data_IF_470664665533
#
_entry.id   IF_470664665533
#
_cell.length_a   1.000
_cell.length_b   1.000
_cell.length_c   1.000
_cell.angle_alpha   90.00
_cell.angle_beta   90.00
_cell.angle_gamma   90.00
#
_symmetry.space_group_name_H-M   'P 1'
#
loop_
_entity.id
_entity.type
_entity.pdbx_description
1 polymer ?
#
# COMPACT_ATOMS: atom_id res chain seq x y z
N UNK A 1 -7.53 15.83 30.62
CA UNK A 1 -8.25 16.90 29.32
C UNK A 1 -8.51 15.89 28.62
N UNK A 2 -9.23 15.40 27.96
CA UNK A 2 -10.08 14.34 26.93
C UNK A 2 -9.71 15.34 25.35
N UNK A 3 -9.04 14.92 24.63
CA UNK A 3 -8.77 15.43 22.96
C UNK A 3 -10.90 15.36 22.25
N UNK A 4 -11.64 14.99 22.85
CA UNK A 4 -12.64 15.22 21.25
C UNK A 4 -12.55 14.22 20.23
N UNK A 5 -12.25 13.09 19.72
CA UNK A 5 -11.83 12.84 18.36
C UNK A 5 -13.19 13.64 17.74
N UNK A 6 -13.06 14.20 16.85
CA UNK A 6 -14.34 15.58 16.09
C UNK A 6 -14.44 13.98 15.45
N UNK A 7 -15.64 13.75 14.40
CA UNK A 7 -15.78 12.74 13.79
C UNK A 7 -15.56 13.95 12.22
N UNK A 8 -14.94 13.84 11.59
CA UNK A 8 -15.65 14.37 10.21
C UNK A 8 -15.88 14.03 9.01
N UNK A 9 -16.76 14.85 8.65
CA UNK A 9 -17.91 13.96 7.58
C UNK A 9 -16.70 13.60 6.63
N UNK A 10 -17.55 12.38 5.95
CA UNK A 10 -16.31 11.17 5.29
C UNK A 10 -16.66 12.36 3.84
N UNK A 11 -14.79 12.61 3.44
CA UNK A 11 -15.22 13.31 2.43
C UNK A 11 -14.86 12.31 1.36
N UNK A 12 -15.61 12.58 0.42
CA UNK A 12 -15.72 12.09 -1.24
C UNK A 12 -13.85 11.28 -1.37
N UNK A 13 -14.21 10.34 -1.76
CA UNK A 13 -12.96 9.41 -2.05
C UNK A 13 -11.74 10.66 -3.38
N UNK A 14 -10.88 10.65 -3.51
CA UNK A 14 -10.30 11.70 -4.53
C UNK A 14 -9.55 10.84 -5.90
N UNK A 15 -9.33 9.84 -5.29
CA UNK A 15 -9.17 8.93 -5.90
C UNK A 15 -9.81 7.30 -5.82
N UNK A 16 -9.71 6.46 -7.20
CA UNK A 16 -10.25 5.44 -7.42
C UNK A 16 -9.06 4.47 -6.86
N UNK A 17 -9.35 3.24 -6.56
CA UNK A 17 -8.09 2.06 -6.58
C UNK A 17 -8.59 1.20 -7.03
N UNK A 18 -8.08 0.69 -7.43
CA UNK A 18 -7.41 -0.30 -8.53
C UNK A 18 -6.72 -1.30 -8.32
N UNK A 19 -6.68 -2.76 -8.57
CA UNK A 19 -5.75 -3.73 -8.12
C UNK A 19 -5.06 -4.42 -9.45
N UNK A 20 -3.70 -4.54 -9.67
CA UNK A 20 -3.70 -5.25 -10.34
C UNK A 20 -3.62 -6.64 -10.31
N UNK A 21 -4.01 -7.46 -11.19
CA UNK A 21 -4.50 -8.90 -11.65
C UNK A 21 -3.89 -9.79 -10.45
N UNK A 22 -2.06 -9.80 -10.38
CA UNK A 22 -1.86 -10.79 -9.58
C UNK A 22 -1.95 -10.22 -8.37
N UNK A 23 -2.26 -9.50 -7.48
CA UNK A 23 -2.60 -8.55 -6.37
C UNK A 23 -3.88 -9.58 -5.67
N UNK A 24 -4.53 -10.44 -6.13
CA UNK A 24 -5.49 -11.58 -6.21
C UNK A 24 -4.96 -12.63 -5.62
N UNK A 25 -3.86 -13.01 -6.04
CA UNK A 25 -3.30 -14.33 -5.94
C UNK A 25 -1.86 -13.70 -4.49
N UNK A 26 -2.12 -12.72 -4.32
CA UNK A 26 -1.22 -12.12 -3.36
C UNK A 26 -2.04 -12.25 -2.18
N UNK A 27 -3.02 -12.14 -2.03
CA UNK A 27 -4.26 -11.98 -0.77
C UNK A 27 -4.45 -13.75 -0.55
N UNK A 28 -4.82 -14.50 -1.24
CA UNK A 28 -4.95 -15.85 -1.38
C UNK A 28 -3.65 -16.29 -0.43
N UNK A 29 -2.28 -15.81 -0.35
CA UNK A 29 -1.82 -16.69 0.50
C UNK A 29 -1.68 -15.40 2.54
N UNK A 30 -2.30 -14.53 2.47
CA UNK A 30 -2.82 -14.12 3.51
C UNK A 30 -3.78 -14.43 3.81
N UNK A 31 -3.63 -14.70 5.66
CA UNK A 31 -5.07 -15.08 6.27
C UNK A 31 -6.15 -14.10 5.96
N UNK A 32 -7.59 -14.89 5.65
CA UNK A 32 -8.91 -14.07 5.36
C UNK A 32 -9.11 -13.22 6.23
N UNK A 33 -8.98 -13.82 7.57
CA UNK A 33 -9.20 -12.75 8.76
C UNK A 33 -8.67 -10.89 8.53
N UNK A 34 -7.34 -10.96 8.11
CA UNK A 34 -6.90 -9.66 7.39
C UNK A 34 -7.21 -8.94 6.56
N UNK A 35 -8.08 -9.43 5.29
CA UNK A 35 -8.38 -9.06 3.88
C UNK A 35 -8.79 -7.80 4.00
N UNK A 36 -9.89 -8.13 5.01
CA UNK A 36 -10.74 -6.56 5.65
C UNK A 36 -10.16 -5.35 6.26
N UNK A 37 -9.06 -5.99 6.93
CA UNK A 37 -8.04 -4.88 7.67
C UNK A 37 -7.02 -4.42 6.39
N UNK A 38 -6.84 -4.77 5.86
CA UNK A 38 -5.86 -4.45 4.55
C UNK A 38 -6.54 -3.67 3.40
N UNK A 39 -7.78 -3.94 2.96
CA UNK A 39 -8.58 -3.28 2.40
C UNK A 39 -9.11 -1.97 2.92
N UNK A 40 -9.37 -1.82 3.95
CA UNK A 40 -9.68 -0.76 5.26
C UNK A 40 -8.67 0.48 4.70
N UNK A 41 -7.16 -0.42 5.30
CA UNK A 41 -6.09 0.37 5.40
C UNK A 41 -5.95 1.07 4.39
N UNK A 42 -6.09 0.47 3.17
CA UNK A 42 -5.65 1.33 1.55
C UNK A 42 -6.14 2.54 1.18
N UNK A 43 -7.98 1.81 1.31
CA UNK A 43 -8.82 2.84 1.20
C UNK A 43 -8.42 3.85 2.55
N UNK A 44 -8.53 4.29 3.25
CA UNK A 44 -8.39 5.24 4.35
C UNK A 44 -7.04 6.41 3.80
N UNK A 45 -6.02 5.17 3.50
CA UNK A 45 -4.59 5.81 3.47
C UNK A 45 -4.90 6.55 1.93
N UNK A 46 -5.09 6.13 0.73
CA UNK A 46 -4.77 6.40 -0.17
C UNK A 46 -5.84 6.83 -0.91
N UNK A 47 -7.17 7.05 -0.26
CA UNK A 47 -7.99 7.32 -1.19
C UNK A 47 -8.29 9.10 -1.53
N UNK A 48 -7.61 10.13 -1.02
CA UNK A 48 -7.64 11.26 -0.76
C UNK A 48 -5.81 12.03 -0.96
N UNK A 49 -5.04 11.39 -0.36
CA UNK A 49 -3.72 11.66 -0.59
C UNK A 49 -2.47 10.49 -0.38
N UNK A 50 -2.65 9.82 -1.70
CA UNK A 50 -2.05 8.78 -2.19
C UNK A 50 -0.22 9.56 -2.22
N UNK A 51 -0.01 10.75 -2.88
CA UNK A 51 1.05 11.34 -2.92
C UNK A 51 2.07 12.01 -2.27
N UNK A 52 1.50 12.16 -0.87
CA UNK A 52 1.48 12.52 0.45
C UNK A 52 2.62 11.77 1.22
N UNK A 53 4.00 11.98 1.55
CA UNK A 53 4.53 11.25 1.88
C UNK A 53 4.43 11.28 3.59
N UNK A 54 4.24 9.61 4.52
CA UNK A 54 4.18 9.99 6.01
C UNK A 54 5.21 8.77 6.44
N UNK A 55 5.54 9.10 7.47
CA UNK A 55 6.13 8.03 8.57
C UNK A 55 5.75 6.32 8.02
N UNK A 56 4.49 6.71 7.31
CA UNK A 56 4.13 5.10 6.83
C UNK A 56 3.65 4.85 5.26
N UNK A 57 4.06 6.21 4.64
CA UNK A 57 4.48 5.76 3.07
C UNK A 57 5.77 6.52 2.46
N UNK A 58 6.32 6.11 2.22
CA UNK A 58 7.43 6.27 1.15
C UNK A 58 7.79 5.98 -0.36
N UNK A 59 8.15 7.09 -1.17
CA UNK A 59 7.82 7.31 -2.17
C UNK A 59 9.46 6.14 -2.18
N UNK A 60 9.18 5.03 -3.04
CA UNK A 60 10.32 4.41 -3.58
C UNK A 60 10.87 4.88 -4.78
N UNK A 61 12.32 4.93 -4.43
CA UNK A 61 13.13 5.98 -5.44
C UNK A 61 13.48 5.33 -6.65
N UNK A 62 12.90 6.38 -7.42
CA UNK A 62 13.60 5.60 -9.24
C UNK A 62 14.78 4.90 -8.74
N UNK A 63 15.09 3.67 -10.00
CA UNK A 63 15.72 3.30 -9.87
C UNK A 63 17.45 4.14 -10.04
N UNK A 64 18.24 4.43 -9.62
CA UNK A 64 19.56 4.52 -10.59
C UNK A 64 19.70 4.40 -12.05
N UNK A 65 20.64 4.60 -12.63
CA UNK A 65 20.88 4.52 -14.36
C UNK A 65 21.51 3.25 -14.41
N UNK A 66 21.74 2.18 -13.44
CA UNK A 66 21.81 0.74 -13.76
C UNK A 66 21.49 -0.14 -12.56
N UNK A 67 20.28 0.47 -11.75
CA UNK A 67 19.82 -0.56 -10.44
C UNK A 67 18.44 -0.92 -11.05
N UNK A 68 18.34 -2.26 -11.10
CA UNK A 68 16.99 -2.85 -11.40
C UNK A 68 15.52 -2.23 -10.80
N UNK A 69 14.50 -2.02 -11.23
CA UNK A 69 13.53 -1.05 -11.18
C UNK A 69 13.38 -1.63 -9.81
N UNK A 70 12.33 -0.82 -8.85
CA UNK A 70 11.64 -1.15 -7.41
C UNK A 70 10.53 -2.41 -8.12
N UNK A 71 10.55 -3.34 -6.88
CA UNK A 71 9.73 -4.40 -7.27
C UNK A 71 7.94 -3.66 -7.95
N UNK A 72 7.74 -5.03 -8.72
CA UNK A 72 6.40 -4.31 -9.83
C UNK A 72 6.26 -2.95 -10.46
N UNK A 73 7.53 -2.16 -10.22
CA UNK A 73 7.18 -0.92 -10.86
C UNK A 73 6.75 0.21 -9.96
N UNK A 74 6.75 -0.22 -8.84
CA UNK A 74 6.17 0.25 -7.68
C UNK A 74 7.03 1.91 -7.51
N UNK A 75 5.87 2.86 -7.13
CA UNK A 75 6.80 4.23 -7.17
C UNK A 75 6.40 4.67 -5.37
N UNK A 76 5.56 4.20 -4.78
CA UNK A 76 5.42 4.13 -3.42
C UNK A 76 4.97 2.86 -2.78
N UNK A 77 5.42 2.85 -1.29
CA UNK A 77 5.12 1.77 -0.62
C UNK A 77 4.39 2.47 0.65
N UNK A 78 3.13 1.76 1.24
CA UNK A 78 2.58 1.69 2.52
C UNK A 78 2.57 0.45 3.53
N UNK A 79 3.19 1.17 4.39
CA UNK A 79 3.12 0.39 6.07
C UNK A 79 2.15 0.35 6.49
N UNK A 80 1.35 -0.70 6.97
CA UNK A 80 -0.07 -0.36 7.88
C UNK A 80 0.00 -2.25 8.38
N UNK A 81 -1.16 -2.44 9.06
CA UNK A 81 -1.21 -2.97 10.44
C UNK A 81 -1.03 -2.74 11.80
N UNK A 82 -1.23 -4.14 12.37
CA UNK A 82 -1.22 -3.77 13.88
C UNK A 82 0.11 -3.69 14.32
N UNK A 83 1.17 -4.48 13.45
CA UNK A 83 2.52 -4.26 13.99
C UNK A 83 3.14 -3.78 13.09
N UNK A 84 2.38 -3.18 12.03
CA UNK A 84 3.38 -2.55 10.60
C UNK A 84 4.02 -3.75 9.88
N UNK A 85 3.32 -4.97 9.94
CA UNK A 85 3.27 -6.36 9.10
C UNK A 85 3.00 -6.29 7.93
N UNK A 86 1.77 -5.11 7.24
CA UNK A 86 1.59 -5.25 6.11
C UNK A 86 2.52 -4.39 5.29
N UNK A 87 2.77 -4.62 3.65
CA UNK A 87 2.97 -3.87 2.70
C UNK A 87 2.12 -3.66 1.87
N UNK A 88 1.90 -2.30 0.99
CA UNK A 88 1.21 -2.57 -0.91
C UNK A 88 1.89 -1.59 -1.67
N UNK A 89 2.73 -2.12 -2.16
CA UNK A 89 3.44 -1.41 -3.83
C UNK A 89 2.56 -0.82 -4.22
N UNK A 90 2.80 0.44 -4.78
CA UNK A 90 1.52 0.87 -5.82
C UNK A 90 2.27 2.08 -6.70
N UNK A 91 1.52 2.30 -7.88
CA UNK A 91 1.84 3.59 -8.40
C UNK A 91 0.69 4.62 -8.20
N UNK A 92 0.66 6.08 -8.89
CA UNK A 92 -0.41 6.91 -8.71
C UNK A 92 -0.71 7.72 -10.16
N UNK A 93 -1.77 7.50 -11.02
CA UNK A 93 -2.20 8.05 -12.67
C UNK A 93 -2.92 9.09 -11.88
N UNK A 94 -2.10 10.10 -11.96
CA UNK A 94 -2.47 11.89 -11.24
C UNK A 94 -3.49 12.19 -12.14
N UNK A 95 -3.50 12.29 -13.31
CA UNK A 95 -4.59 12.48 -14.32
C UNK A 95 -5.53 11.65 -14.65
N UNK A 96 -5.91 10.51 -14.73
CA UNK A 96 -6.82 9.23 -14.20
C UNK A 96 -7.76 9.51 -12.79
N UNK A 97 -6.70 10.13 -11.73
CA UNK A 97 -7.21 10.01 -10.43
C UNK A 97 -7.49 8.08 -9.95
N UNK A 98 -6.53 7.04 -10.15
CA UNK A 98 -6.32 6.17 -10.06
C UNK A 98 -4.81 6.20 -9.13
N UNK A 99 -5.42 5.11 -7.98
CA UNK A 99 -3.96 4.23 -7.62
C UNK A 99 -4.23 2.69 -7.25
N UNK A 100 -2.87 3.06 -8.06
CA UNK A 100 -3.17 1.35 -8.84
C UNK A 100 -1.98 0.40 -7.57
N UNK A 101 -2.85 -0.43 -7.37
CA UNK A 101 -1.86 -1.36 -6.30
C UNK A 101 -1.54 -2.68 -7.17
N UNK A 102 -0.35 -2.47 -6.90
CA UNK A 102 0.89 -3.45 -8.11
C UNK A 102 1.32 -4.61 -6.71
N UNK A 103 1.02 -4.61 -5.86
CA UNK A 103 1.48 -5.52 -4.74
C UNK A 103 0.96 -5.63 -3.44
N UNK A 104 0.68 -6.98 -2.47
CA UNK A 104 0.77 -6.78 -1.37
C UNK A 104 1.36 -7.53 -0.36
N UNK A 105 2.38 -7.51 0.51
CA UNK A 105 3.02 -8.16 1.10
C UNK A 105 2.82 -8.20 2.42
N UNK A 106 3.62 -9.22 3.44
CA UNK A 106 3.38 -9.85 4.81
C UNK A 106 5.21 -9.25 4.57
N UNK A 107 5.37 -8.33 5.94
CA UNK A 107 6.94 -8.91 6.38
C UNK A 107 7.16 -9.66 7.53
N UNK A 108 8.47 -10.40 7.35
CA UNK A 108 8.56 -11.42 8.12
C UNK A 108 9.95 -11.09 8.19
N UNK A 109 10.60 -10.91 9.72
CA UNK A 109 11.60 -10.62 10.19
C UNK A 109 12.57 -9.02 9.04
N UNK A 110 13.54 -9.99 8.01
CA UNK A 110 13.97 -8.71 7.49
C UNK A 110 13.62 -9.32 5.88
N UNK A 111 12.71 -9.83 5.34
CA UNK A 111 11.92 -9.94 4.46
C UNK A 111 10.72 -9.68 4.74
N UNK A 112 10.05 -9.05 2.88
CA UNK A 112 8.88 -9.04 2.65
C UNK A 112 8.49 -10.20 1.80
N UNK A 113 7.52 -10.81 1.88
CA UNK A 113 6.74 -11.84 1.15
C UNK A 113 5.44 -11.41 0.59
N UNK A 114 5.60 -11.50 -1.03
CA UNK A 114 4.11 -11.27 -2.11
C UNK A 114 4.04 -12.35 -2.34
N UNK A 115 2.83 -13.05 -2.32
CA UNK A 115 2.35 -14.35 -3.07
C UNK A 115 3.71 -15.25 -2.54
N UNK A 116 4.22 -15.54 -3.22
CA UNK A 116 5.14 -16.84 -3.51
C UNK A 116 6.40 -16.32 -3.44
N UNK A 117 6.44 -15.36 -3.89
CA UNK A 117 8.03 -14.84 -3.90
C UNK A 117 8.34 -13.74 -2.50
N UNK A 118 9.87 -13.57 -2.15
CA UNK A 118 10.47 -13.24 -0.93
C UNK A 118 11.59 -11.86 -1.41
N UNK A 119 11.63 -10.88 -0.81
CA UNK A 119 12.28 -9.43 -1.37
C UNK A 119 12.75 -9.49 0.07
N UNK A 120 14.05 -8.56 0.00
CA UNK A 120 14.69 -8.15 0.74
C UNK A 120 14.27 -6.82 0.93
N UNK A 121 14.27 -6.31 3.08
CA UNK A 121 13.96 -5.24 2.91
C UNK A 121 14.31 -4.23 3.70
#
# INVERSE_FOLDING_TARGET
>A
MAKKKQRSVPKKPKFEIEYAEEVYGHLDVIETKYHRTIQEAILEQLSHTPTVETRNRKPLEPPAPFEPPAPFEATWEIRFGQHNEFRALYEVKEIEKIVYILAIGVKDGNRLIVGKEEFET
#
